data_IF_986403283372
#
_entry.id   IF_986403283372
#
_cell.length_a   1.000
_cell.length_b   1.000
_cell.length_c   1.000
_cell.angle_alpha   90.00
_cell.angle_beta   90.00
_cell.angle_gamma   90.00
#
_symmetry.space_group_name_H-M   'P 1'
#
loop_
_entity.id
_entity.type
_entity.pdbx_description
1 polymer ?
#
# COMPACT_ATOMS: atom_id res chain seq x y z
N UNK A 1 18.96 13.57 3.00
CA UNK A 1 18.32 12.43 3.65
C UNK A 1 18.55 11.42 3.86
N UNK A 2 18.53 10.91 4.86
CA UNK A 2 19.36 9.54 4.75
C UNK A 2 18.04 8.45 5.13
N UNK A 3 16.76 8.89 4.76
CA UNK A 3 15.78 8.33 4.18
C UNK A 3 14.74 6.78 4.22
N UNK A 4 15.93 6.43 5.52
CA UNK A 4 15.74 5.27 6.37
C UNK A 4 14.10 5.51 7.16
N UNK A 5 13.02 4.96 6.83
CA UNK A 5 11.76 5.15 7.42
C UNK A 5 11.19 3.77 7.27
N UNK A 6 10.81 3.11 8.09
CA UNK A 6 10.52 2.21 8.54
C UNK A 6 8.62 1.80 9.08
N UNK A 7 8.21 1.48 8.09
CA UNK A 7 6.88 1.85 8.09
C UNK A 7 6.41 0.57 9.40
N UNK A 8 5.44 0.79 10.06
CA UNK A 8 4.76 -0.60 11.35
C UNK A 8 4.10 -1.58 10.06
N UNK A 9 4.11 -1.05 8.98
CA UNK A 9 3.07 -2.01 8.13
C UNK A 9 3.44 -1.46 6.73
N UNK A 10 4.28 -2.55 5.95
CA UNK A 10 4.98 -1.79 4.41
C UNK A 10 3.74 -2.40 3.38
N UNK A 11 2.98 -3.35 3.76
CA UNK A 11 1.88 -3.74 2.42
C UNK A 11 0.88 -2.28 2.77
N UNK A 12 0.62 -1.97 3.99
CA UNK A 12 -0.06 -0.57 4.02
C UNK A 12 0.51 0.64 3.11
N UNK A 13 1.67 0.60 3.05
CA UNK A 13 2.27 1.47 2.04
C UNK A 13 1.81 1.69 1.03
N UNK A 14 1.80 0.15 0.22
CA UNK A 14 1.54 -0.85 -1.23
C UNK A 14 0.34 0.14 -1.61
N UNK A 15 0.25 1.26 -1.95
CA UNK A 15 -1.10 1.59 -2.72
C UNK A 15 -1.47 0.62 -4.04
N UNK A 16 -0.52 0.18 -4.53
CA UNK A 16 -0.79 -0.45 -5.87
C UNK A 16 -0.81 -1.77 -6.25
N UNK A 17 -0.75 -2.36 -4.80
CA UNK A 17 -0.50 -3.93 -4.34
C UNK A 17 0.13 -5.06 -5.13
N UNK A 18 1.65 -4.25 -5.63
CA UNK A 18 2.40 -4.68 -6.75
C UNK A 18 3.52 -5.77 -5.55
N UNK A 19 3.58 -5.74 -4.29
CA UNK A 19 4.45 -5.91 -3.45
C UNK A 19 5.78 -5.16 -2.91
N UNK A 20 5.83 -4.20 -3.84
CA UNK A 20 6.94 -2.88 -4.02
C UNK A 20 6.44 -1.13 -3.22
N UNK A 21 7.21 -1.16 -2.19
CA UNK A 21 7.07 0.67 -1.85
C UNK A 21 8.11 1.11 -2.32
N UNK A 22 7.63 2.27 -3.68
CA UNK A 22 8.15 3.08 -4.41
C UNK A 22 7.34 4.41 -4.69
N UNK A 23 7.92 5.22 -5.93
CA UNK A 23 7.30 6.50 -6.57
C UNK A 23 6.05 6.00 -6.85
N UNK A 24 5.59 4.91 -7.28
CA UNK A 24 4.77 4.08 -7.87
C UNK A 24 3.20 4.22 -6.75
N UNK A 25 3.46 3.92 -5.69
CA UNK A 25 2.63 4.11 -4.75
C UNK A 25 1.86 5.60 -4.68
N UNK A 26 2.72 6.00 -4.12
CA UNK A 26 2.51 7.90 -4.71
C UNK A 26 1.61 8.64 -5.68
N UNK A 27 2.18 8.24 -6.84
CA UNK A 27 1.25 8.23 -7.78
C UNK A 27 0.04 7.72 -7.86
N UNK A 28 -0.06 6.47 -7.65
CA UNK A 28 -1.51 5.83 -7.51
C UNK A 28 -2.48 6.16 -6.46
N UNK A 29 -1.83 6.46 -5.39
CA UNK A 29 -2.74 7.26 -4.22
C UNK A 29 -3.25 8.97 -4.25
N UNK A 30 -2.56 9.39 -5.12
CA UNK A 30 -2.43 11.06 -5.46
C UNK A 30 -3.63 10.88 -6.80
N UNK A 31 -3.63 10.00 -7.60
CA UNK A 31 -4.35 9.72 -8.61
C UNK A 31 -5.82 9.35 -8.23
N UNK A 32 -6.22 8.51 -7.21
CA UNK A 32 -6.96 8.03 -6.65
C UNK A 32 -7.96 9.49 -5.88
N UNK A 33 -7.09 10.23 -5.02
CA UNK A 33 -7.55 11.47 -4.34
C UNK A 33 -7.81 12.45 -5.08
N UNK A 34 -7.43 12.66 -6.33
CA UNK A 34 -6.84 14.15 -7.13
C UNK A 34 -8.18 13.58 -8.36
N UNK A 35 -7.76 12.91 -8.76
CA UNK A 35 -7.96 12.44 -10.66
C UNK A 35 -8.73 11.33 -10.86
N UNK A 36 -9.74 10.76 -9.76
CA UNK A 36 -10.69 9.46 -9.50
C UNK A 36 -9.91 8.67 -10.19
N UNK A 37 -8.68 7.98 -9.91
CA UNK A 37 -8.17 6.84 -10.35
C UNK A 37 -8.90 6.11 -9.99
N UNK A 38 -8.19 4.97 -10.60
CA UNK A 38 -8.57 3.68 -9.87
C UNK A 38 -8.89 3.66 -8.26
N UNK A 39 -9.82 2.75 -8.21
CA UNK A 39 -10.29 2.66 -6.29
C UNK A 39 -8.79 1.71 -5.74
N UNK A 40 -7.89 2.27 -4.41
CA UNK A 40 -7.59 1.62 -4.37
C UNK A 40 -7.57 -0.34 -3.77
N UNK A 41 -6.69 -0.74 -4.31
CA UNK A 41 -7.17 -2.31 -3.69
C UNK A 41 -7.43 -2.63 -2.59
N UNK A 42 -7.87 -4.14 -1.90
CA UNK A 42 -8.14 -4.65 -0.74
C UNK A 42 -6.20 -4.02 0.22
N UNK A 43 -6.57 -3.55 1.63
CA UNK A 43 -7.82 -3.64 1.94
C UNK A 43 -8.96 -2.29 2.11
N UNK A 44 -8.31 -1.44 1.30
CA UNK A 44 -9.50 -0.40 1.36
C UNK A 44 -10.38 -0.42 1.03
N UNK A 45 -12.12 0.05 1.80
CA UNK A 45 -11.38 1.10 2.70
C UNK A 45 -12.03 0.41 4.04
N UNK A 46 -11.72 -0.49 4.15
CA UNK A 46 -11.94 -0.82 5.44
C UNK A 46 -9.94 -1.11 6.13
N UNK A 47 -10.22 -1.27 7.66
CA UNK A 47 -8.95 -1.67 7.77
C UNK A 47 -9.14 -3.26 7.68
N UNK A 48 -7.71 -3.85 7.82
CA UNK A 48 -7.73 -5.13 7.70
C UNK A 48 -6.52 -6.10 7.56
N UNK A 49 -6.75 -7.28 7.45
CA UNK A 49 -5.13 -8.06 6.46
C UNK A 49 -5.91 -7.65 5.05
N UNK A 50 -4.53 -7.89 4.39
CA UNK A 50 -4.96 -8.15 2.87
C UNK A 50 -4.93 -9.17 2.81
N UNK A 51 -6.46 -9.73 1.81
CA UNK A 51 -6.06 -11.23 1.77
C UNK A 51 -6.19 -11.33 -0.30
N UNK A 52 -5.73 -10.54 -1.44
CA UNK A 52 -5.34 -10.29 -2.00
C UNK A 52 -3.92 -10.69 -2.07
N UNK A 53 -3.02 -11.20 -2.89
CA UNK A 53 -1.81 -11.76 -3.45
C UNK A 53 -1.59 -10.48 -4.52
N UNK A 54 -0.48 -9.50 -3.77
CA UNK A 54 0.72 -8.75 -4.69
C UNK A 54 0.63 -9.26 -5.98
N UNK A 55 0.75 -8.40 -6.65
CA UNK A 55 1.64 -8.86 -8.36
C UNK A 55 2.64 -9.21 -8.19
N UNK A 56 3.65 -8.89 -7.85
CA UNK A 56 5.04 -9.67 -7.99
C UNK A 56 4.90 -11.06 -6.92
N UNK A 57 3.76 -11.78 -5.89
CA UNK A 57 3.95 -12.26 -5.06
C UNK A 57 4.36 -12.24 -3.64
N UNK A 58 5.01 -10.58 -3.61
CA UNK A 58 5.86 -10.32 -2.51
C UNK A 58 4.68 -9.83 -1.44
N UNK A 59 4.22 -10.71 -0.78
CA UNK A 59 3.81 -10.52 0.28
C UNK A 59 4.20 -9.75 1.78
N UNK A 60 3.98 -7.99 1.73
CA UNK A 60 4.90 -7.31 2.18
C UNK A 60 4.44 -7.31 4.01
N UNK A 61 3.38 -8.33 4.24
CA UNK A 61 2.65 -8.53 5.46
C UNK A 61 2.39 -7.66 5.74
N UNK A 62 1.35 -7.46 6.94
CA UNK A 62 -0.01 -6.71 7.65
C UNK A 62 -0.79 -7.38 8.68
N UNK A 63 -0.27 -7.90 9.62
CA UNK A 63 -1.30 -9.34 10.41
C UNK A 63 -2.05 -8.34 11.10
N UNK A 64 -1.75 -6.72 11.54
CA UNK A 64 -3.07 -6.63 12.10
C UNK A 64 -3.67 -5.30 11.75
N UNK A 65 -3.25 -5.01 10.23
CA UNK A 65 -3.89 -4.08 9.67
C UNK A 65 -3.41 -2.41 9.67
N UNK A 66 -2.11 -2.25 10.46
CA UNK A 66 -1.31 -1.60 11.21
C UNK A 66 -1.03 -0.10 9.94
N UNK A 67 -1.56 0.90 10.13
CA UNK A 67 -1.11 2.02 9.07
C UNK A 67 0.43 2.61 8.31
N UNK A 68 0.17 2.65 7.17
CA UNK A 68 1.94 3.21 6.68
C UNK A 68 1.99 4.37 7.95
N UNK A 69 2.57 4.43 8.78
CA UNK A 69 2.71 5.24 9.56
C UNK A 69 3.93 5.22 10.33
#
# INVERSE_FOLDING_TARGET
FLGVYFPSCLDACDSNDDGVVDLADVVNTLRWLFKQGPIIPMPYPMRGIDTTPDIYGLDLGCETGDPCN
#
